data_IF_693667614731
#
_entry.id   IF_693667614731
#
_cell.length_a   1.000
_cell.length_b   1.000
_cell.length_c   1.000
_cell.angle_alpha   90.00
_cell.angle_beta   90.00
_cell.angle_gamma   90.00
#
_symmetry.space_group_name_H-M   'P 1'
#
loop_
_entity.id
_entity.type
_entity.pdbx_description
1 polymer ?
#
# COMPACT_ATOMS: atom_id res chain seq x y z
N UNK A 1 11.15 -13.44 3.99
CA UNK A 1 9.89 -13.70 3.80
C UNK A 1 9.12 -13.40 2.86
N UNK A 2 7.87 -14.15 1.70
CA UNK A 2 7.46 -13.77 0.83
C UNK A 2 5.83 -13.09 1.48
N UNK A 3 5.36 -11.94 1.22
CA UNK A 3 4.57 -11.46 1.92
C UNK A 3 3.18 -10.89 0.75
N UNK A 4 2.38 -11.09 0.88
CA UNK A 4 0.70 -10.90 -0.18
C UNK A 4 0.08 -9.70 0.21
N UNK A 5 -0.69 -8.27 -0.25
CA UNK A 5 -1.09 -7.50 0.58
C UNK A 5 -2.54 -7.05 -0.72
N UNK A 6 -3.29 -7.61 -0.31
CA UNK A 6 -4.33 -7.29 -0.77
C UNK A 6 -5.20 -5.70 -0.54
N UNK A 7 -4.94 -5.10 -1.47
CA UNK A 7 -5.54 -3.55 -1.50
C UNK A 7 -4.19 -2.57 -0.73
N UNK A 8 -4.17 -1.66 -1.68
CA UNK A 8 -3.03 -0.81 -1.38
C UNK A 8 -3.58 0.62 -1.53
N UNK A 9 -4.40 0.84 -1.19
CA UNK A 9 -4.77 2.47 -0.65
C UNK A 9 -4.02 3.11 0.97
N UNK A 10 -4.53 3.32 1.59
CA UNK A 10 -3.98 3.92 2.69
C UNK A 10 -3.46 3.11 3.48
N UNK A 11 -4.05 2.05 4.12
CA UNK A 11 -3.64 1.36 5.32
C UNK A 11 -2.62 0.18 4.17
N UNK A 12 -3.16 -0.64 2.95
CA UNK A 12 -1.67 -1.13 2.18
C UNK A 12 -0.79 -0.79 2.24
N UNK A 13 -0.42 0.47 1.56
CA UNK A 13 0.12 1.73 1.25
C UNK A 13 1.09 1.77 2.76
N UNK A 14 0.77 2.04 3.56
CA UNK A 14 1.40 1.79 5.15
C UNK A 14 1.97 0.35 4.94
N UNK A 15 1.55 -0.43 5.47
CA UNK A 15 1.77 -1.78 5.58
C UNK A 15 2.90 -2.29 4.97
N UNK A 16 2.80 -2.10 3.70
CA UNK A 16 4.14 -2.23 2.30
C UNK A 16 5.05 -1.74 2.78
N UNK A 17 5.01 0.09 3.22
CA UNK A 17 6.33 0.59 3.63
C UNK A 17 7.15 0.40 4.68
N UNK A 18 6.03 0.31 5.90
CA UNK A 18 6.62 -0.23 7.05
C UNK A 18 6.99 -1.88 7.27
N UNK A 19 6.69 -3.00 6.13
CA UNK A 19 7.15 -4.09 5.98
C UNK A 19 8.66 -3.67 5.50
N UNK A 20 8.96 -2.99 4.20
CA UNK A 20 10.02 -3.04 3.84
C UNK A 20 11.32 -2.57 4.57
N UNK A 21 10.47 -1.18 5.71
CA UNK A 21 11.65 -0.76 6.34
C UNK A 21 11.85 -1.60 7.67
N UNK A 22 11.07 -2.22 8.10
CA UNK A 22 11.60 -2.90 9.01
C UNK A 22 12.57 -4.64 8.65
N UNK A 23 11.98 -4.94 7.41
CA UNK A 23 12.91 -6.42 6.39
C UNK A 23 12.81 -5.88 5.40
N UNK A 24 13.80 -4.91 4.55
CA UNK A 24 14.20 -4.74 3.54
C UNK A 24 14.23 -6.03 2.62
N UNK A 25 14.79 -7.18 3.12
CA UNK A 25 14.85 -8.44 2.87
C UNK A 25 13.30 -9.08 2.55
N UNK A 26 12.49 -8.57 2.90
CA UNK A 26 10.88 -9.19 2.47
C UNK A 26 10.52 -8.98 0.89
N UNK A 27 10.10 -10.14 0.55
CA UNK A 27 9.89 -9.94 -1.49
C UNK A 27 8.33 -9.73 -0.86
N UNK A 28 7.54 -8.63 -1.23
CA UNK A 28 6.44 -8.11 -1.01
C UNK A 28 5.94 -7.67 -2.85
N UNK A 29 4.83 -8.55 -2.93
CA UNK A 29 3.91 -8.26 -3.49
C UNK A 29 2.95 -7.40 -3.27
N UNK A 30 2.05 -6.88 -3.95
CA UNK A 30 0.53 -5.94 -3.72
C UNK A 30 -0.39 -6.37 -5.08
N UNK A 31 -1.62 -6.21 -4.43
CA UNK A 31 -2.45 -6.20 -5.50
C UNK A 31 -3.70 -5.35 -5.15
N UNK A 32 -4.37 -4.42 -6.27
CA UNK A 32 -5.28 -3.76 -5.91
C UNK A 32 -6.08 -3.43 -7.10
N UNK A 33 -7.66 -3.20 -6.91
CA UNK A 33 -8.64 -3.59 -8.19
C UNK A 33 -8.65 -2.45 -8.79
N UNK A 34 -8.22 -1.18 -8.10
CA UNK A 34 -8.14 -0.20 -9.26
C UNK A 34 -6.69 0.21 -9.68
N UNK A 35 -6.71 0.85 -10.55
CA UNK A 35 -5.53 1.45 -11.73
C UNK A 35 -4.30 2.32 -10.95
N UNK A 36 -4.72 3.24 -9.42
CA UNK A 36 -4.30 4.27 -8.82
C UNK A 36 -4.10 3.57 -7.11
N UNK A 37 -3.51 3.80 -6.96
CA UNK A 37 -3.10 3.55 -5.44
C UNK A 37 -2.70 4.73 -4.86
N UNK A 38 -2.71 4.60 -3.22
CA UNK A 38 -2.38 5.95 -2.25
C UNK A 38 -3.61 7.51 -2.48
N UNK A 39 -4.62 7.00 -3.33
CA UNK A 39 -5.95 8.43 -3.57
C UNK A 39 -5.71 8.82 -2.09
N UNK A 40 -5.81 10.13 -2.24
CA UNK A 40 -6.66 10.75 -0.97
C UNK A 40 -7.81 11.19 -0.86
N UNK A 41 -8.53 10.21 -0.75
CA UNK A 41 -10.05 10.41 -0.90
C UNK A 41 -11.02 11.45 0.22
N UNK A 42 -10.21 11.55 1.19
CA UNK A 42 -10.52 12.70 2.37
C UNK A 42 -10.29 14.10 1.84
N UNK A 43 -9.50 14.50 0.65
CA UNK A 43 -9.12 15.46 -0.40
C UNK A 43 -10.51 16.16 -1.18
N UNK A 44 -10.78 15.58 -1.55
CA UNK A 44 -11.91 15.57 -2.49
C UNK A 44 -12.52 16.47 -2.43
N UNK A 45 -13.20 16.82 -1.49
CA UNK A 45 -13.96 18.25 -1.22
C UNK A 45 -13.07 19.81 -0.76
N UNK A 46 -12.03 19.52 -0.66
CA UNK A 46 -11.02 20.08 -1.01
C UNK A 46 -10.57 20.62 -2.55
N UNK A 47 -11.18 20.50 -3.35
CA UNK A 47 -10.83 20.86 -4.91
C UNK A 47 -11.80 21.10 -5.59
#
# INVERSE_FOLDING_TARGET
>A
MKIIVLGTNHAGTTAVRTLKRLDPSCEVTTYDKNDAISFLGCGIALW
#
